data_IF_918401519815
#
_entry.id   IF_918401519815
#
_cell.length_a   1.000
_cell.length_b   1.000
_cell.length_c   1.000
_cell.angle_alpha   90.00
_cell.angle_beta   90.00
_cell.angle_gamma   90.00
#
_symmetry.space_group_name_H-M   'P 1'
#
loop_
_entity.id
_entity.type
_entity.pdbx_description
1 polymer ?
#
# COMPACT_ATOMS: atom_id res chain seq x y z
N UNK A 1 -7.15 6.95 -21.52
CA UNK A 1 -8.02 6.19 -21.14
C UNK A 1 -7.80 4.57 -20.33
N UNK A 2 -6.37 4.31 -21.24
CA UNK A 2 -5.70 3.42 -20.78
C UNK A 2 -5.10 2.66 -19.34
N UNK A 3 -5.13 3.70 -18.42
CA UNK A 3 -4.71 3.41 -17.26
C UNK A 3 -5.73 4.05 -15.76
N UNK A 4 -7.21 4.20 -16.45
CA UNK A 4 -8.37 4.27 -15.63
C UNK A 4 -8.18 2.97 -14.95
N UNK A 5 -8.40 1.68 -15.62
CA UNK A 5 -9.10 0.91 -14.72
C UNK A 5 -7.81 0.11 -13.58
N UNK A 6 -6.46 -0.01 -14.33
CA UNK A 6 -5.37 -0.19 -13.50
C UNK A 6 -4.98 0.88 -12.37
N UNK A 7 -5.08 1.84 -12.37
CA UNK A 7 -4.79 2.44 -11.54
C UNK A 7 -6.09 2.40 -10.33
N UNK A 8 -7.53 1.97 -10.85
CA UNK A 8 -8.81 1.60 -9.73
C UNK A 8 -7.88 0.52 -8.85
N UNK A 9 -7.39 -0.24 -9.53
CA UNK A 9 -6.95 -1.97 -9.28
C UNK A 9 -5.75 -1.55 -8.24
N UNK A 10 -5.29 -0.54 -8.57
CA UNK A 10 -3.93 0.10 -7.56
C UNK A 10 -4.56 0.20 -6.17
N UNK A 11 -5.01 1.02 -6.17
CA UNK A 11 -6.60 1.62 -5.00
C UNK A 11 -7.13 0.60 -4.55
N UNK A 12 -7.71 -0.21 -5.06
CA UNK A 12 -7.61 -1.54 -4.18
C UNK A 12 -7.47 -2.24 -3.76
N UNK A 13 -6.39 -2.52 -4.25
CA UNK A 13 -4.86 -3.18 -3.61
C UNK A 13 -4.45 -2.52 -2.72
N UNK A 14 -4.32 -1.03 -2.85
CA UNK A 14 -3.99 -0.67 -1.75
C UNK A 14 -4.96 -0.49 -0.32
N UNK A 15 -6.63 -0.31 -0.68
CA UNK A 15 -7.26 -0.02 0.29
C UNK A 15 -7.30 -1.87 0.64
N UNK A 16 -7.40 -2.61 0.22
CA UNK A 16 -7.36 -4.12 0.94
C UNK A 16 -6.09 -4.31 1.42
N UNK A 17 -5.33 -3.60 1.99
CA UNK A 17 -4.23 -3.91 2.47
C UNK A 17 -4.35 -3.21 3.60
N UNK A 18 -5.06 -1.33 3.22
CA UNK A 18 -5.49 -1.05 5.05
C UNK A 18 -6.22 -1.79 5.84
N UNK A 19 -7.70 -2.25 4.97
CA UNK A 19 -8.24 -3.03 5.56
C UNK A 19 -7.75 -4.40 6.32
N UNK A 20 -7.33 -5.48 5.88
CA UNK A 20 -6.47 -6.02 6.19
C UNK A 20 -5.80 -5.59 7.57
N UNK A 21 -4.37 -4.58 8.03
CA UNK A 21 -4.04 -4.37 8.70
C UNK A 21 -4.98 -3.49 10.05
N UNK A 22 -5.91 -2.77 9.23
CA UNK A 22 -7.06 -2.48 10.41
C UNK A 22 -7.83 -3.86 11.23
N UNK A 23 -7.87 -5.02 10.39
CA UNK A 23 -8.88 -6.03 11.21
C UNK A 23 -7.59 -6.34 11.93
N UNK A 24 -6.17 -6.91 11.60
CA UNK A 24 -5.04 -7.20 12.54
C UNK A 24 -5.28 -6.12 13.72
N UNK A 25 -5.42 -5.11 13.58
CA UNK A 25 -5.28 -4.07 15.56
C UNK A 25 -6.68 -4.60 15.77
N UNK A 26 -7.40 -4.65 15.05
CA UNK A 26 -9.02 -5.01 15.75
C UNK A 26 -8.83 -6.74 16.67
N UNK A 27 -8.24 -7.38 16.15
CA UNK A 27 -8.27 -8.82 16.65
C UNK A 27 -7.13 -9.07 17.16
N UNK A 28 -6.47 -7.48 17.69
CA UNK A 28 -5.39 -7.74 19.01
C UNK A 28 -6.00 -6.78 20.42
N UNK A 29 -7.51 -6.74 19.75
CA UNK A 29 -8.05 -6.38 21.22
C UNK A 29 -8.39 -4.66 20.84
N UNK A 30 -8.21 -4.30 20.07
CA UNK A 30 -7.93 -2.56 19.59
C UNK A 30 -9.44 -2.15 18.66
N UNK A 31 -10.60 -2.01 19.30
CA UNK A 31 -11.79 -1.36 18.69
C UNK A 31 -11.44 0.10 18.10
N UNK A 32 -10.84 0.50 17.29
CA UNK A 32 -10.46 1.51 16.39
C UNK A 32 -10.94 1.86 15.18
N UNK A 33 -11.90 2.94 14.82
CA UNK A 33 -12.21 2.69 13.32
C UNK A 33 -11.00 3.07 12.20
N UNK A 34 -11.24 3.00 11.12
CA UNK A 34 -10.27 3.40 9.56
C UNK A 34 -9.86 4.68 10.11
N UNK A 35 -10.93 5.52 9.95
CA UNK A 35 -10.49 6.83 10.53
C UNK A 35 -9.01 7.20 11.45
N UNK A 36 -9.35 6.40 12.87
CA UNK A 36 -8.42 6.46 13.78
C UNK A 36 -7.35 5.80 13.54
N UNK A 37 -7.55 4.44 13.13
CA UNK A 37 -6.03 3.88 12.23
C UNK A 37 -5.77 5.14 11.78
N UNK A 38 -5.94 5.78 10.33
CA UNK A 38 -5.39 6.31 9.24
C UNK A 38 -5.07 7.73 10.18
N UNK A 39 -4.95 8.65 11.39
CA UNK A 39 -5.01 9.15 12.27
C UNK A 39 -3.90 8.88 12.78
N UNK A 40 -3.43 7.93 13.54
CA UNK A 40 -2.66 6.85 14.23
C UNK A 40 -1.28 6.79 13.43
N UNK A 41 -1.63 6.57 12.04
CA UNK A 41 -0.06 6.43 11.33
C UNK A 41 -0.21 7.68 9.75
N UNK A 42 -0.30 8.45 10.22
CA UNK A 42 -0.49 9.56 8.62
C UNK A 42 0.70 9.50 7.89
N UNK A 43 1.79 9.50 8.44
CA UNK A 43 2.76 10.00 7.39
C UNK A 43 3.53 7.84 6.84
N UNK A 44 3.18 7.04 7.55
CA UNK A 44 2.98 5.56 7.09
C UNK A 44 2.34 5.67 6.02
N UNK A 45 0.47 6.18 6.44
CA UNK A 45 -0.33 5.55 4.99
C UNK A 45 0.42 6.22 3.84
N UNK A 46 0.60 7.92 4.06
CA UNK A 46 0.66 8.64 3.13
C UNK A 46 1.92 8.03 2.35
N UNK A 47 3.09 7.56 2.42
CA UNK A 47 4.60 6.94 2.16
C UNK A 47 4.01 5.29 1.19
N UNK A 48 3.29 4.85 2.02
CA UNK A 48 2.89 3.88 1.35
C UNK A 48 1.61 3.86 -0.11
N UNK A 49 1.28 5.53 0.19
CA UNK A 49 0.32 5.59 -0.83
C UNK A 49 1.52 5.60 -2.14
N UNK A 50 2.10 6.83 -1.62
CA UNK A 50 3.35 7.56 -2.73
C UNK A 50 4.04 5.97 -3.29
N UNK A 51 4.35 4.83 -2.35
CA UNK A 51 5.21 4.43 -2.73
C UNK A 51 4.42 3.02 -3.85
N UNK A 52 3.28 3.40 -3.44
CA UNK A 52 2.06 1.74 -4.41
C UNK A 52 2.12 2.95 -5.38
N UNK A 53 2.18 4.43 -5.91
CA UNK A 53 2.14 5.28 -7.07
C UNK A 53 3.33 5.00 -7.64
N UNK A 54 4.47 5.31 -6.96
CA UNK A 54 5.74 5.02 -7.65
C UNK A 54 5.96 3.71 -8.21
N UNK A 55 5.76 2.58 -7.71
CA UNK A 55 5.40 1.42 -8.20
C UNK A 55 4.34 0.76 -9.61
N UNK A 56 3.41 1.82 -9.05
CA UNK A 56 2.72 1.08 -10.58
C UNK A 56 3.17 2.16 -11.76
N UNK A 57 3.90 3.21 -11.23
CA UNK A 57 4.59 4.21 -12.71
C UNK A 57 5.96 3.12 -13.47
N UNK A 58 6.72 2.59 -12.30
CA UNK A 58 7.55 1.36 -12.47
C UNK A 58 7.30 0.48 -13.45
N UNK A 59 6.28 -0.18 -13.40
CA UNK A 59 5.16 -1.09 -13.98
C UNK A 59 4.83 -0.53 -15.16
N UNK A 60 4.10 0.82 -15.35
CA UNK A 60 3.86 1.17 -16.59
C UNK A 60 5.11 1.54 -17.43
N UNK A 61 5.98 2.17 -17.19
CA UNK A 61 7.32 1.67 -18.00
C UNK A 61 7.59 0.76 -19.09
N UNK A 62 7.60 -0.53 -18.31
CA UNK A 62 7.54 -1.74 -18.63
C UNK A 62 6.66 -1.95 -19.82
N UNK A 63 5.42 -1.23 -19.80
CA UNK A 63 4.36 -2.10 -20.46
C UNK A 63 3.20 -1.56 -20.03
N UNK A 64 1.99 -2.33 -20.48
CA UNK A 64 0.59 -2.38 -20.06
C UNK A 64 0.80 -3.03 -18.79
N UNK A 65 0.45 -2.26 -17.84
CA UNK A 65 0.01 -3.27 -16.50
C UNK A 65 -0.63 -3.99 -16.65
N UNK A 66 -0.55 -4.98 -15.92
CA UNK A 66 -2.13 -5.98 -15.88
C UNK A 66 -2.40 -5.63 -14.61
N UNK A 67 -3.66 -6.05 -14.93
CA UNK A 67 -4.68 -5.57 -13.27
C UNK A 67 -4.06 -6.30 -12.01
N UNK A 68 -3.63 -7.70 -12.21
CA UNK A 68 -3.65 -8.15 -11.27
C UNK A 68 -2.00 -7.60 -10.36
N UNK A 69 -1.02 -7.26 -11.27
CA UNK A 69 0.26 -6.66 -10.71
C UNK A 69 -0.06 -5.16 -10.60
N UNK A 70 -0.81 -4.28 -11.09
CA UNK A 70 -1.19 -3.24 -10.19
C UNK A 70 -1.63 -3.72 -9.09
N UNK A 71 -2.88 -4.19 -8.88
CA UNK A 71 -3.80 -4.60 -7.33
C UNK A 71 -2.18 -4.77 -6.69
N UNK A 72 -1.15 -5.97 -7.12
CA UNK A 72 -0.64 -6.31 -6.09
C UNK A 72 0.68 -5.29 -5.67
N UNK A 73 0.90 -4.62 -6.37
CA UNK A 73 1.99 -3.11 -6.31
C UNK A 73 0.76 -2.17 -4.57
N UNK A 74 -0.32 -2.19 -5.23
CA UNK A 74 -0.98 -1.48 -4.43
C UNK A 74 -1.14 -2.12 -3.20
N UNK A 75 -1.63 -3.52 -2.92
CA UNK A 75 -1.19 -4.42 -2.02
C UNK A 75 -0.33 -4.43 -0.76
N UNK A 76 0.75 -4.91 -1.82
CA UNK A 76 2.71 -4.20 -1.13
C UNK A 76 3.13 -3.96 -0.63
N UNK A 77 2.24 -2.29 -0.66
CA UNK A 77 3.42 -1.01 -0.75
C UNK A 77 4.08 -0.74 0.50
N UNK A 78 2.92 -1.05 2.15
CA UNK A 78 3.28 -0.97 2.78
C UNK A 78 4.30 -1.74 3.75
N UNK A 79 4.00 -2.86 3.34
CA UNK A 79 5.10 -3.83 3.45
C UNK A 79 6.45 -4.20 2.89
N UNK A 80 6.51 -3.42 1.73
CA UNK A 80 7.74 -3.20 0.95
C UNK A 80 8.36 -2.25 1.86
N UNK A 81 7.80 -0.95 2.28
CA UNK A 81 8.23 0.20 3.13
C UNK A 81 8.88 -0.79 4.50
N UNK A 82 8.19 -1.58 5.41
CA UNK A 82 8.36 -2.07 6.10
C UNK A 82 9.66 -2.73 6.27
N UNK A 83 9.94 -3.38 5.01
CA UNK A 83 11.41 -4.37 4.89
C UNK A 83 12.15 -3.24 4.58
N UNK A 84 12.24 -2.41 3.65
CA UNK A 84 13.51 -1.19 3.42
C UNK A 84 14.01 -0.70 4.24
N UNK A 85 12.82 -0.31 4.71
CA UNK A 85 13.24 0.83 6.57
C UNK A 85 14.27 -0.29 7.68
N UNK A 86 13.34 -1.50 8.08
CA UNK A 86 14.26 -2.52 8.43
C UNK A 86 15.78 -2.67 8.12
N UNK A 87 16.11 -3.22 6.34
CA UNK A 87 16.98 -3.08 6.25
C UNK A 87 18.25 -2.25 5.98
N UNK A 88 17.66 -0.36 6.05
CA UNK A 88 18.39 0.67 6.06
C UNK A 88 18.64 1.03 7.47
N UNK A 89 18.40 0.53 8.45
CA UNK A 89 18.69 0.21 9.66
C UNK A 89 19.41 -0.57 10.35
N UNK A 90 19.27 -1.53 9.69
CA UNK A 90 20.31 -2.99 9.75
C UNK A 90 22.20 -2.85 9.08
N UNK A 91 21.96 -1.99 8.23
CA UNK A 91 23.55 -1.35 7.73
C UNK A 91 23.41 -0.21 8.39
N UNK A 92 23.18 0.76 8.94
CA UNK A 92 23.42 1.85 9.88
C UNK A 92 24.51 1.16 11.38
#
# INVERSE_FOLDING_TARGET
>A
MAHLIPLAMLLLGHGAHLLKKLIEVRQQGNEISLAQFLRLRPYKSALALLGSVAGYLLLAEHGAPSLVAAFGVGYAADSMLEVVGARARAEA
#
